data_IF_592575363382
#
_entry.id   IF_592575363382
#
_cell.length_a   1.000
_cell.length_b   1.000
_cell.length_c   1.000
_cell.angle_alpha   90.00
_cell.angle_beta   90.00
_cell.angle_gamma   90.00
#
_symmetry.space_group_name_H-M   'P 1'
#
loop_
_entity.id
_entity.type
_entity.pdbx_description
1 polymer ?
#
# COMPACT_ATOMS: atom_id res chain seq x y z
N UNK A 1 -6.17 -16.56 19.07
CA UNK A 1 -5.13 -15.55 19.05
C UNK A 1 -3.71 -15.93 19.69
N UNK A 2 -2.87 -16.27 18.80
CA UNK A 2 -1.95 -16.09 19.49
C UNK A 2 -1.24 -14.98 19.62
N UNK A 3 -0.27 -14.74 21.10
CA UNK A 3 0.26 -13.47 21.65
C UNK A 3 1.16 -12.85 20.65
N UNK A 4 1.80 -13.43 19.36
CA UNK A 4 2.36 -12.87 18.63
C UNK A 4 1.60 -12.06 17.94
N UNK A 5 0.37 -12.93 17.22
CA UNK A 5 -1.08 -12.27 16.63
C UNK A 5 -1.31 -10.55 16.87
N UNK A 6 -1.37 -11.02 18.76
CA UNK A 6 -2.16 -10.01 19.39
C UNK A 6 -0.59 -8.92 19.18
N UNK A 7 0.22 -8.83 19.24
CA UNK A 7 1.47 -7.70 19.44
C UNK A 7 1.35 -7.07 18.01
N UNK A 8 1.51 -8.10 17.01
CA UNK A 8 1.46 -7.93 15.47
C UNK A 8 0.35 -6.87 15.33
N UNK A 9 -1.14 -7.06 15.38
CA UNK A 9 -2.13 -6.07 15.41
C UNK A 9 -1.82 -5.53 16.48
N UNK A 10 -1.58 -4.93 17.59
CA UNK A 10 -1.08 -3.70 18.32
C UNK A 10 0.10 -2.73 17.40
N UNK A 11 1.33 -3.12 17.09
CA UNK A 11 2.03 -2.50 16.20
C UNK A 11 1.61 -1.83 15.28
N UNK A 12 0.71 -2.71 14.75
CA UNK A 12 -0.30 -2.08 13.32
C UNK A 12 -0.95 -0.95 13.44
N UNK A 13 -1.93 -1.07 14.54
CA UNK A 13 -2.91 -0.03 14.80
C UNK A 13 -2.18 1.06 15.67
N UNK A 14 -1.19 1.25 16.36
CA UNK A 14 -0.26 1.89 16.66
C UNK A 14 0.22 3.17 15.54
N UNK A 15 0.89 1.95 14.79
CA UNK A 15 1.68 2.52 13.35
C UNK A 15 0.49 3.73 12.44
N UNK A 16 -0.60 2.92 12.53
CA UNK A 16 -1.97 3.48 11.34
C UNK A 16 -2.53 5.22 11.80
N UNK A 17 -2.58 5.20 13.39
CA UNK A 17 -2.63 6.02 14.43
C UNK A 17 -1.46 6.99 14.02
N UNK A 18 0.06 6.89 14.10
CA UNK A 18 1.03 7.62 13.88
C UNK A 18 0.93 8.26 12.69
N UNK A 19 0.23 7.35 11.17
CA UNK A 19 0.43 7.94 10.55
C UNK A 19 -0.60 8.89 10.12
N UNK A 20 -1.65 8.66 10.85
CA UNK A 20 -3.30 9.63 10.92
C UNK A 20 -2.98 10.97 11.63
N UNK A 21 -2.17 10.61 12.49
CA UNK A 21 -1.59 12.15 13.05
C UNK A 21 -1.00 12.90 12.89
N UNK A 22 0.38 12.23 11.77
CA UNK A 22 1.07 12.99 10.75
C UNK A 22 0.19 13.66 9.18
N UNK A 23 -0.28 13.01 8.73
CA UNK A 23 -1.44 13.25 8.17
C UNK A 23 -2.67 14.90 8.73
N UNK A 24 -2.63 14.56 9.77
CA UNK A 24 -3.44 15.51 10.52
C UNK A 24 -2.54 17.12 10.82
N UNK A 25 -1.67 16.60 11.31
CA UNK A 25 -1.04 18.09 11.23
C UNK A 25 -0.37 18.82 10.03
N UNK A 26 -0.05 17.71 8.67
CA UNK A 26 0.12 18.20 7.52
C UNK A 26 -0.86 19.08 7.38
N UNK A 27 -2.50 18.64 7.38
CA UNK A 27 -3.62 19.06 7.03
C UNK A 27 -3.87 20.32 7.21
N UNK A 28 -3.37 20.36 8.69
CA UNK A 28 -3.96 21.64 9.98
C UNK A 28 -3.03 22.60 9.48
N UNK A 29 -1.36 22.49 9.15
CA UNK A 29 -0.05 23.28 8.76
C UNK A 29 -0.71 23.86 7.73
N UNK A 30 -0.98 23.07 6.80
CA UNK A 30 -1.12 23.75 5.19
C UNK A 30 -2.73 24.31 4.33
N UNK A 31 -3.08 24.36 5.29
CA UNK A 31 -4.71 24.97 5.97
C UNK A 31 -5.38 24.03 4.32
N UNK A 32 -5.10 22.95 4.31
CA UNK A 32 -5.85 22.01 3.49
C UNK A 32 -7.44 21.80 3.57
N UNK A 33 -7.90 22.33 2.22
CA UNK A 33 -9.57 21.78 2.22
C UNK A 33 -9.82 20.45 2.17
N UNK A 34 -10.94 19.88 2.68
CA UNK A 34 -11.16 18.55 3.03
C UNK A 34 -11.45 17.95 1.24
N UNK A 35 -11.86 18.82 0.99
CA UNK A 35 -11.69 18.35 -1.17
C UNK A 35 -10.48 18.20 -2.10
N UNK A 36 -9.15 18.69 -1.41
CA UNK A 36 -7.80 18.79 -2.13
C UNK A 36 -7.06 17.45 -1.12
N UNK A 37 -7.48 17.31 0.02
CA UNK A 37 -7.29 16.49 1.27
C UNK A 37 -7.81 14.65 0.57
N UNK A 38 -9.30 14.65 -0.36
CA UNK A 38 -9.82 13.63 -0.87
C UNK A 38 -9.06 13.15 -2.25
N UNK A 39 -8.87 14.53 -3.00
CA UNK A 39 -8.08 14.34 -4.18
C UNK A 39 -6.49 13.69 -4.00
N UNK A 40 -6.11 14.30 -2.90
CA UNK A 40 -4.48 13.65 -2.62
C UNK A 40 -4.52 12.58 -2.05
N UNK A 41 -5.42 11.96 -1.12
CA UNK A 41 -5.45 10.59 -0.90
C UNK A 41 -5.83 9.43 -2.53
N UNK A 42 -6.99 9.95 -3.11
CA UNK A 42 -7.08 9.16 -4.34
C UNK A 42 -6.10 8.91 -5.48
N UNK A 43 -5.44 10.14 -5.42
CA UNK A 43 -3.77 10.57 -6.27
C UNK A 43 -2.62 9.28 -5.63
N UNK A 44 -2.68 8.94 -4.50
CA UNK A 44 -1.82 7.72 -3.60
C UNK A 44 -2.41 6.67 -3.87
N UNK A 45 -3.79 6.14 -3.60
CA UNK A 45 -4.22 4.80 -3.87
C UNK A 45 -4.27 4.92 -5.60
N UNK A 46 -4.30 5.17 -6.24
CA UNK A 46 -4.00 5.00 -7.54
C UNK A 46 -1.98 4.72 -7.98
N UNK A 47 -1.67 5.45 -7.69
CA UNK A 47 -0.28 4.75 -7.91
C UNK A 47 0.28 3.71 -6.93
N UNK A 48 -0.24 3.55 -6.02
CA UNK A 48 -0.14 2.39 -4.96
C UNK A 48 -0.67 1.29 -5.78
N UNK A 49 -2.05 1.36 -6.47
CA UNK A 49 -2.76 0.07 -7.48
C UNK A 49 -1.55 0.24 -9.04
N UNK A 50 -1.17 1.29 -9.03
CA UNK A 50 -0.27 1.38 -10.16
C UNK A 50 0.41 0.38 -10.15
N UNK A 51 1.95 0.58 -9.21
CA UNK A 51 2.38 0.03 -8.71
C UNK A 51 2.40 -1.22 -8.21
N UNK A 52 1.34 -1.94 -7.38
CA UNK A 52 0.85 -3.10 -7.61
C UNK A 52 0.71 -3.97 -8.87
N UNK A 53 0.18 -3.79 -9.52
CA UNK A 53 -0.32 -3.63 -11.09
C UNK A 53 0.65 -4.15 -12.06
N UNK A 54 1.78 -3.08 -11.70
CA UNK A 54 3.36 -3.18 -12.78
C UNK A 54 4.36 -4.81 -11.72
N UNK A 55 3.65 -4.83 -10.44
CA UNK A 55 4.55 -6.26 -9.49
C UNK A 55 4.01 -7.24 -10.25
N UNK A 56 2.29 -7.54 -10.53
CA UNK A 56 1.86 -8.56 -10.47
C UNK A 56 2.17 -8.82 -12.16
N UNK A 57 2.35 -7.82 -13.30
CA UNK A 57 2.48 -8.00 -14.00
C UNK A 57 3.84 -8.57 -14.52
N UNK A 58 4.80 -8.20 -13.80
CA UNK A 58 6.35 -8.87 -13.72
C UNK A 58 6.30 -9.92 -13.08
N UNK A 59 5.45 -10.27 -12.03
CA UNK A 59 5.26 -11.76 -11.38
C UNK A 59 4.34 -12.68 -12.15
N UNK A 60 3.71 -12.17 -13.12
CA UNK A 60 2.92 -13.00 -14.24
C UNK A 60 3.57 -13.45 -15.60
N UNK A 61 4.58 -12.32 -15.86
CA UNK A 61 5.64 -12.63 -16.64
C UNK A 61 6.49 -13.77 -16.21
N UNK A 62 7.34 -13.38 -14.54
CA UNK A 62 8.27 -14.95 -14.41
C UNK A 62 7.06 -15.79 -14.36
N UNK A 63 6.38 -16.13 -14.28
CA UNK A 63 5.64 -17.50 -14.09
C UNK A 63 5.24 -18.18 -15.50
N UNK A 64 4.87 -17.06 -16.71
CA UNK A 64 4.66 -17.70 -17.96
C UNK A 64 6.04 -17.93 -18.51
N UNK A 65 6.76 -17.23 -18.47
CA UNK A 65 8.33 -17.59 -18.68
C UNK A 65 8.77 -18.97 -17.89
N UNK A 66 8.82 -19.05 -17.18
CA UNK A 66 9.13 -20.18 -16.12
C UNK A 66 8.13 -21.61 -16.72
N UNK A 67 7.08 -21.46 -17.03
CA UNK A 67 6.30 -22.71 -17.50
C UNK A 67 6.78 -22.65 -19.47
N UNK A 68 6.84 -21.52 -20.17
CA UNK A 68 7.59 -22.03 -21.42
C UNK A 68 9.00 -22.70 -21.25
N UNK A 69 9.70 -22.63 -20.21
CA UNK A 69 11.53 -23.09 -20.31
C UNK A 69 10.96 -24.31 -19.71
N UNK A 70 9.76 -24.77 -18.90
CA UNK A 70 9.50 -26.04 -18.53
C UNK A 70 9.01 -26.81 -19.47
N UNK A 71 8.51 -26.39 -20.23
CA UNK A 71 7.79 -27.34 -21.49
C UNK A 71 8.56 -27.73 -22.70
N UNK A 72 9.44 -26.89 -22.34
CA UNK A 72 11.13 -27.58 -23.66
C UNK A 72 11.82 -28.58 -23.54
N UNK A 73 11.78 -28.93 -21.89
CA UNK A 73 12.81 -30.08 -21.45
C UNK A 73 11.85 -31.59 -21.46
#
# INVERSE_FOLDING_TARGET
MSRASRRFHRTLFLAIAAMGALVWVVVDQFDISGDELAVLITGAVMVVAAIMVCAAILAGIWVALKKFTDDED
#
